data_IF_393574453554
#
_entry.id   IF_393574453554
#
_cell.length_a   1.000
_cell.length_b   1.000
_cell.length_c   1.000
_cell.angle_alpha   90.00
_cell.angle_beta   90.00
_cell.angle_gamma   90.00
#
_symmetry.space_group_name_H-M   'P 1'
#
loop_
_entity.id
_entity.type
_entity.pdbx_description
1 polymer ?
#
# COMPACT_ATOMS: atom_id res chain seq x y z
N UNK A 1 12.42 6.46 18.80
CA UNK A 1 11.21 5.82 19.26
C UNK A 1 11.14 4.86 18.03
N UNK A 2 11.19 3.66 17.75
CA UNK A 2 10.64 2.64 16.95
C UNK A 2 9.14 2.83 16.81
N UNK A 3 8.55 3.40 16.01
CA UNK A 3 7.12 3.41 15.32
C UNK A 3 6.91 2.28 15.71
N UNK A 4 5.33 2.29 15.87
CA UNK A 4 4.53 1.43 16.15
C UNK A 4 4.50 0.37 14.49
N UNK A 5 4.41 -0.46 14.55
CA UNK A 5 4.36 -1.40 12.85
C UNK A 5 2.94 -1.18 12.24
N UNK A 6 2.33 -1.47 11.18
CA UNK A 6 1.00 -1.36 10.94
C UNK A 6 0.40 -2.63 11.00
N UNK A 7 -0.69 -2.40 11.04
CA UNK A 7 -1.21 -3.92 11.35
C UNK A 7 -1.31 -4.95 10.39
N UNK A 8 -1.04 -5.95 10.22
CA UNK A 8 -1.10 -6.74 9.01
C UNK A 8 -1.55 -8.41 9.40
N UNK A 9 -2.21 -8.87 8.30
CA UNK A 9 -2.36 -9.84 7.77
C UNK A 9 -1.88 -11.10 7.03
N UNK A 10 -0.94 -11.97 7.35
CA UNK A 10 -0.25 -12.79 6.25
C UNK A 10 -0.42 -14.83 6.66
N UNK A 11 -0.08 -15.20 5.94
CA UNK A 11 -0.39 -16.53 5.74
C UNK A 11 0.65 -17.23 7.07
N UNK A 12 1.56 -16.38 7.25
CA UNK A 12 2.25 -17.14 8.34
C UNK A 12 2.79 -16.14 9.61
N UNK A 13 2.05 -15.36 10.06
CA UNK A 13 2.08 -14.28 10.71
C UNK A 13 1.16 -13.07 10.54
N UNK A 14 1.39 -12.23 12.07
CA UNK A 14 -0.30 -11.39 11.51
C UNK A 14 1.00 -10.23 12.78
N UNK A 15 0.33 -9.30 12.47
CA UNK A 15 0.47 -7.46 13.57
C UNK A 15 -1.05 -7.34 13.69
N UNK A 16 -1.23 -7.52 14.73
CA UNK A 16 -2.42 -7.39 15.82
C UNK A 16 -2.40 -6.86 17.03
N UNK A 17 -3.05 -5.52 16.69
CA UNK A 17 -3.53 -4.86 18.03
C UNK A 17 -4.79 -4.51 18.47
N UNK A 18 -5.29 -4.60 20.05
CA UNK A 18 -6.48 -5.29 20.46
C UNK A 18 -6.45 -4.44 22.17
N UNK A 19 -7.80 -4.45 22.81
CA UNK A 19 -7.73 -3.77 23.75
C UNK A 19 -8.49 -4.07 24.57
N UNK A 20 -7.96 -4.51 26.07
CA UNK A 20 -8.93 -6.05 26.35
C UNK A 20 -9.20 -5.18 27.90
N UNK A 21 -10.86 -5.18 28.08
CA UNK A 21 -11.12 -4.57 29.52
C UNK A 21 -11.67 -5.61 30.42
N UNK A 22 -11.50 -5.22 31.71
CA UNK A 22 -11.67 -6.43 32.84
C UNK A 22 -11.84 -5.64 33.66
N UNK A 23 -13.43 -5.71 34.06
CA UNK A 23 -14.17 -5.31 35.38
C UNK A 23 -13.86 -6.33 37.03
N UNK A 24 -13.20 -5.94 37.54
CA UNK A 24 -12.97 -6.72 38.66
C UNK A 24 -14.40 -7.04 39.57
N UNK A 25 -14.84 -8.09 40.07
CA UNK A 25 -16.22 -8.09 40.97
C UNK A 25 -16.18 -8.60 41.74
N UNK A 26 -16.07 -8.23 42.96
CA UNK A 26 -15.69 -9.08 44.56
C UNK A 26 -16.92 -10.45 44.69
N UNK A 27 -16.69 -11.27 45.02
CA UNK A 27 -17.40 -12.71 44.88
C UNK A 27 -18.12 -12.90 43.46
N UNK A 28 -17.66 -12.59 42.72
CA UNK A 28 -18.73 -13.26 41.39
C UNK A 28 -17.19 -12.91 40.34
N UNK A 29 -17.03 -13.62 39.03
CA UNK A 29 -16.72 -13.95 37.56
C UNK A 29 -15.95 -12.25 37.38
N UNK A 30 -15.64 -12.28 37.14
CA UNK A 30 -14.85 -10.56 36.31
C UNK A 30 -15.59 -11.20 34.84
N UNK A 31 -15.75 -10.04 34.73
CA UNK A 31 -16.46 -9.42 33.11
C UNK A 31 -15.37 -9.14 32.22
N UNK A 32 -14.93 -9.59 31.14
CA UNK A 32 -13.96 -9.38 30.08
C UNK A 32 -14.28 -9.09 28.84
N UNK A 33 -13.63 -8.15 28.35
CA UNK A 33 -13.95 -8.18 26.90
C UNK A 33 -13.07 -7.53 25.94
N UNK A 34 -12.73 -8.15 24.89
CA UNK A 34 -11.51 -7.39 23.35
C UNK A 34 -12.03 -6.79 22.61
N UNK A 35 -11.65 -6.28 21.87
CA UNK A 35 -11.92 -5.44 20.76
C UNK A 35 -10.54 -5.07 19.89
N UNK A 36 -10.27 -6.10 18.71
CA UNK A 36 -9.30 -5.64 18.37
C UNK A 36 -9.73 -3.97 17.02
N UNK A 37 -8.12 -3.55 17.04
CA UNK A 37 -8.33 -2.14 15.74
C UNK A 37 -7.18 -2.31 15.03
N UNK A 38 -7.57 -1.58 14.01
CA UNK A 38 -6.25 -1.65 12.69
C UNK A 38 -5.59 0.02 13.52
N UNK A 39 -3.90 -0.38 13.55
CA UNK A 39 -3.08 0.58 13.75
C UNK A 39 -2.15 0.76 12.19
N UNK A 40 -2.60 1.96 11.85
CA UNK A 40 -1.40 2.49 10.41
C UNK A 40 -0.43 3.26 10.90
N UNK A 41 0.74 2.95 10.34
CA UNK A 41 2.07 3.34 10.78
C UNK A 41 1.81 4.60 9.66
N UNK A 42 2.46 5.69 9.68
CA UNK A 42 2.50 6.60 8.76
C UNK A 42 3.34 6.36 8.00
N UNK A 43 3.34 6.39 6.66
CA UNK A 43 4.50 6.82 5.69
C UNK A 43 3.75 7.46 4.50
N UNK A 44 4.46 8.78 4.42
CA UNK A 44 3.93 10.08 3.93
C UNK A 44 5.11 10.13 2.37
N UNK A 45 4.05 9.61 1.02
CA UNK A 45 4.90 9.70 0.27
C UNK A 45 5.46 11.04 -0.29
N UNK A 46 4.84 12.47 -0.18
CA UNK A 46 5.26 13.61 -0.37
C UNK A 46 6.60 13.68 -0.16
N UNK A 47 7.49 12.97 0.73
CA UNK A 47 8.90 13.14 1.10
C UNK A 47 9.92 13.10 -0.09
N UNK A 48 10.67 13.82 -0.45
CA UNK A 48 11.39 13.50 -1.46
C UNK A 48 12.35 12.33 -1.60
N UNK A 49 12.23 11.27 -1.08
CA UNK A 49 12.93 10.08 -1.51
C UNK A 49 11.68 9.11 -2.08
N UNK A 50 10.43 9.57 -1.87
CA UNK A 50 9.80 8.63 -2.99
C UNK A 50 9.27 9.49 -3.95
N UNK A 51 9.62 10.88 -4.39
CA UNK A 51 8.92 11.50 -5.37
C UNK A 51 9.97 11.35 -6.60
N UNK A 52 10.70 10.65 -6.12
CA UNK A 52 12.58 10.63 -7.40
C UNK A 52 12.12 9.34 -8.26
N UNK A 53 11.90 9.16 -9.71
CA UNK A 53 11.66 8.55 -10.93
C UNK A 53 12.61 7.30 -10.75
N UNK A 54 12.39 5.95 -10.63
CA UNK A 54 12.83 4.86 -10.68
C UNK A 54 13.44 4.48 -12.21
N UNK A 55 14.68 4.44 -12.99
CA UNK A 55 14.65 3.35 -13.78
C UNK A 55 15.54 2.81 -13.87
N UNK A 56 15.58 1.37 -14.84
CA UNK A 56 16.51 0.77 -14.71
C UNK A 56 16.25 -0.11 -16.73
N UNK A 57 17.03 -0.79 -16.48
CA UNK A 57 17.67 -1.26 -18.09
C UNK A 57 17.84 -2.50 -18.26
N UNK A 58 17.18 -4.18 -18.60
CA UNK A 58 17.78 -4.81 -18.72
C UNK A 58 17.55 -5.50 -20.40
N UNK A 59 18.90 -6.20 -21.11
CA UNK A 59 18.75 -6.44 -22.16
C UNK A 59 19.07 -8.53 -22.37
N UNK A 60 18.82 -8.65 -23.21
CA UNK A 60 19.22 -10.26 -23.42
C UNK A 60 19.11 -10.54 -24.75
N UNK A 61 20.35 -11.00 -25.32
CA UNK A 61 20.71 -12.12 -26.48
C UNK A 61 20.06 -13.27 -26.33
N UNK A 62 19.19 -14.13 -27.41
CA UNK A 62 18.59 -14.92 -27.42
C UNK A 62 19.43 -16.14 -28.62
N UNK A 63 19.59 -17.06 -27.99
CA UNK A 63 21.00 -17.91 -28.18
C UNK A 63 20.27 -19.15 -28.85
N UNK A 64 19.80 -19.22 -30.38
CA UNK A 64 19.35 -20.52 -30.91
C UNK A 64 20.32 -21.45 -31.22
N UNK A 65 20.61 -23.02 -30.98
CA UNK A 65 21.68 -23.51 -31.55
C UNK A 65 22.51 -23.41 -32.92
N UNK A 66 21.83 -22.86 -33.59
CA UNK A 66 22.09 -22.85 -35.14
C UNK A 66 22.04 -21.23 -35.83
N UNK A 67 21.58 -20.19 -34.89
CA UNK A 67 21.26 -18.60 -35.32
C UNK A 67 21.32 -17.67 -33.92
N UNK A 68 22.57 -17.30 -34.34
CA UNK A 68 22.46 -16.07 -32.96
C UNK A 68 21.42 -15.50 -33.44
N UNK A 69 20.26 -15.15 -32.94
CA UNK A 69 18.93 -13.75 -32.66
C UNK A 69 19.24 -12.71 -32.07
N UNK A 70 19.40 -11.70 -32.55
CA UNK A 70 19.85 -10.57 -31.67
C UNK A 70 19.00 -10.43 -30.73
N UNK A 71 20.00 -8.94 -30.07
CA UNK A 71 19.15 -8.47 -28.82
C UNK A 71 17.81 -8.44 -28.53
N UNK A 72 17.35 -8.70 -27.13
CA UNK A 72 15.99 -7.94 -26.61
C UNK A 72 16.24 -7.30 -25.53
N UNK A 73 16.09 -5.74 -25.37
CA UNK A 73 15.97 -4.70 -24.33
C UNK A 73 14.79 -4.07 -23.79
N UNK A 74 14.61 -4.21 -22.85
CA UNK A 74 13.72 -3.00 -21.81
C UNK A 74 14.66 -1.67 -21.02
N UNK A 75 13.85 -1.00 -20.98
CA UNK A 75 14.89 0.24 -20.49
C UNK A 75 13.02 0.88 -19.56
N UNK A 76 13.27 0.72 -18.92
CA UNK A 76 11.63 1.07 -17.85
C UNK A 76 11.91 2.06 -17.03
N UNK A 77 10.75 2.99 -16.88
CA UNK A 77 10.52 4.07 -15.50
C UNK A 77 9.59 3.92 -14.91
N UNK A 78 8.97 3.79 -13.63
CA UNK A 78 8.36 5.15 -13.35
C UNK A 78 8.21 6.50 -12.92
N UNK A 79 6.69 7.34 -12.54
CA UNK A 79 7.43 8.50 -12.55
C UNK A 79 7.87 9.05 -11.29
N UNK A 80 7.29 8.41 -10.16
CA UNK A 80 7.64 8.59 -9.08
C UNK A 80 7.69 7.31 -7.77
N UNK A 81 8.66 6.59 -6.94
CA UNK A 81 8.55 5.61 -6.02
C UNK A 81 7.49 5.43 -5.12
N UNK A 82 7.06 6.60 -4.66
CA UNK A 82 5.83 6.21 -3.24
C UNK A 82 4.44 6.38 -4.21
N UNK A 83 3.46 5.23 -3.49
CA UNK A 83 2.37 5.26 -3.97
C UNK A 83 1.67 5.41 -3.59
N UNK A 84 0.17 5.69 -3.20
CA UNK A 84 -1.17 4.67 -2.23
C UNK A 84 -2.31 3.73 -3.05
N UNK A 85 -2.63 3.06 -2.26
CA UNK A 85 -3.66 2.25 -2.54
C UNK A 85 -4.44 2.70 -2.96
N UNK A 86 -4.63 2.55 -4.84
CA UNK A 86 -6.18 3.22 -5.08
C UNK A 86 -5.48 4.13 -6.27
N UNK A 87 -4.45 4.51 -6.26
CA UNK A 87 -3.48 5.50 -7.09
C UNK A 87 -2.87 4.41 -8.43
N UNK A 88 -2.82 5.07 -9.48
CA UNK A 88 -2.01 4.33 -10.96
C UNK A 88 -0.89 4.66 -10.88
N UNK A 89 0.04 3.92 -10.83
CA UNK A 89 1.66 3.72 -11.59
C UNK A 89 1.69 3.66 -12.84
N UNK A 90 2.24 5.31 -13.05
CA UNK A 90 2.30 5.35 -14.72
C UNK A 90 4.08 5.01 -14.80
N UNK A 91 4.25 3.93 -15.83
CA UNK A 91 4.87 3.32 -16.60
C UNK A 91 5.51 3.95 -17.81
N UNK A 92 6.44 4.52 -17.85
CA UNK A 92 6.93 4.31 -19.31
C UNK A 92 8.08 3.99 -19.97
N UNK A 93 8.30 2.99 -21.29
CA UNK A 93 8.86 2.10 -21.44
C UNK A 93 9.23 1.67 -22.58
N UNK A 94 10.45 1.78 -23.45
CA UNK A 94 11.26 1.37 -24.77
C UNK A 94 11.19 -0.12 -24.83
N UNK A 95 10.92 -0.98 -25.25
CA UNK A 95 10.93 -2.06 -25.44
C UNK A 95 11.68 -2.46 -27.12
N UNK A 96 12.76 -3.26 -27.33
CA UNK A 96 13.52 -3.46 -28.57
C UNK A 96 13.64 -4.69 -29.30
N UNK A 97 13.50 -4.92 -29.82
CA UNK A 97 13.12 -6.36 -30.28
C UNK A 97 14.43 -7.21 -31.28
N UNK A 98 14.93 -6.45 -31.68
CA UNK A 98 16.41 -7.44 -32.82
C UNK A 98 16.24 -9.22 -32.94
N UNK A 99 15.08 -10.05 -31.99
CA UNK A 99 15.14 -11.13 -32.39
C UNK A 99 14.30 -11.37 -33.58
N UNK A 100 14.21 -12.87 -33.80
CA UNK A 100 13.51 -13.60 -34.68
C UNK A 100 11.98 -13.84 -34.09
N UNK A 101 11.72 -13.72 -32.74
CA UNK A 101 10.61 -13.78 -32.32
C UNK A 101 9.28 -12.48 -31.63
N UNK A 102 8.13 -12.81 -31.98
CA UNK A 102 7.35 -11.94 -31.88
C UNK A 102 7.70 -11.74 -30.12
N UNK A 103 7.65 -10.67 -29.12
CA UNK A 103 7.75 -10.79 -28.33
C UNK A 103 6.39 -9.69 -27.37
N UNK A 104 6.47 -9.91 -26.08
CA UNK A 104 4.90 -9.32 -25.80
C UNK A 104 5.03 -8.74 -24.58
N UNK A 105 5.39 -7.40 -24.68
CA UNK A 105 5.97 -6.73 -23.04
C UNK A 105 4.70 -6.48 -22.21
N UNK A 106 4.45 -6.49 -20.89
CA UNK A 106 3.89 -6.91 -20.01
C UNK A 106 4.32 -5.99 -18.50
N UNK A 107 3.54 -5.34 -17.66
CA UNK A 107 3.77 -5.42 -16.31
C UNK A 107 2.71 -5.55 -15.34
N UNK A 108 3.51 -5.88 -13.84
CA UNK A 108 2.78 -6.65 -12.78
C UNK A 108 3.35 -5.88 -11.42
N UNK A 109 1.94 -5.68 -10.33
CA UNK A 109 2.42 -5.28 -9.41
C UNK A 109 2.65 -6.48 -8.30
N UNK A 110 3.85 -6.81 -7.62
CA UNK A 110 4.38 -8.06 -6.90
C UNK A 110 4.39 -7.24 -5.89
N UNK A 111 3.65 -7.63 -4.39
CA UNK A 111 4.51 -7.46 -3.39
C UNK A 111 5.28 -8.89 -2.49
N UNK A 112 6.29 -8.82 -2.18
CA UNK A 112 6.78 -9.51 -0.99
C UNK A 112 6.73 -9.42 0.16
N UNK A 113 6.03 -10.81 0.74
CA UNK A 113 6.13 -10.66 1.99
C UNK A 113 7.02 -11.75 2.77
N UNK A 114 7.59 -11.34 3.97
CA UNK A 114 9.31 -11.95 4.53
C UNK A 114 8.74 -11.87 5.99
N UNK A 115 8.54 -13.32 6.46
CA UNK A 115 8.44 -13.47 7.90
C UNK A 115 9.63 -13.97 8.21
N UNK A 116 9.72 -13.41 9.53
CA UNK A 116 11.30 -13.84 10.19
C UNK A 116 11.22 -14.27 11.61
N UNK A 117 11.49 -15.70 12.23
CA UNK A 117 11.31 -16.17 13.36
C UNK A 117 12.68 -17.00 13.90
N UNK A 118 13.07 -16.84 14.73
CA UNK A 118 13.96 -17.93 15.45
C UNK A 118 15.24 -18.23 14.49
N UNK A 119 15.59 -16.92 13.90
CA UNK A 119 16.90 -16.55 12.82
C UNK A 119 16.77 -17.41 11.17
N UNK A 120 15.53 -17.36 11.05
CA UNK A 120 15.15 -17.94 9.84
C UNK A 120 14.48 -17.47 9.31
N UNK A 121 13.61 -16.82 7.77
CA UNK A 121 12.76 -16.35 7.06
C UNK A 121 11.82 -17.22 6.41
N UNK A 122 10.95 -16.75 6.13
CA UNK A 122 10.00 -17.22 5.15
C UNK A 122 9.52 -16.61 4.21
N UNK A 123 9.84 -16.00 2.70
CA UNK A 123 9.15 -15.52 1.72
C UNK A 123 8.38 -15.87 0.99
N UNK A 124 6.65 -14.84 0.85
CA UNK A 124 5.75 -15.22 -0.25
C UNK A 124 5.53 -13.75 -0.99
N UNK A 125 5.62 -14.44 -2.70
CA UNK A 125 5.20 -13.11 -3.30
C UNK A 125 3.70 -13.33 -3.49
N UNK A 126 3.15 -12.32 -3.84
CA UNK A 126 1.67 -12.21 -4.35
C UNK A 126 1.78 -11.07 -5.92
N UNK A 127 0.75 -11.64 -6.24
CA UNK A 127 1.21 -10.84 -7.70
C UNK A 127 -0.67 -10.35 -7.97
N UNK A 128 -0.99 -9.09 -8.37
CA UNK A 128 -1.86 -8.07 -8.49
C UNK A 128 -1.96 -8.06 -9.77
N UNK A 129 -2.24 -6.87 -10.11
CA UNK A 129 -2.89 -6.19 -11.53
C UNK A 129 -1.65 -6.18 -12.80
N UNK A 130 -2.52 -6.63 -13.54
CA UNK A 130 -1.49 -6.89 -15.10
C UNK A 130 -2.07 -5.64 -16.06
N UNK A 131 -0.76 -5.05 -16.55
CA UNK A 131 -1.18 -4.68 -17.95
C UNK A 131 -0.16 -5.06 -19.22
N UNK A 132 -1.00 -5.43 -19.93
CA UNK A 132 -0.46 -6.52 -21.15
C UNK A 132 -0.24 -4.92 -22.22
N UNK A 133 0.68 -4.55 -23.17
CA UNK A 133 0.68 -4.41 -23.88
C UNK A 133 0.40 -4.95 -25.40
N UNK A 134 0.94 -4.55 -26.69
CA UNK A 134 0.41 -4.75 -28.39
C UNK A 134 1.68 -6.02 -28.02
N UNK A 135 1.46 -7.13 -29.07
CA UNK A 135 2.82 -7.68 -29.71
C UNK A 135 3.81 -7.10 -30.57
N UNK A 136 5.04 -7.13 -30.18
CA UNK A 136 6.30 -6.19 -30.83
C UNK A 136 6.88 -7.63 -31.88
N UNK A 137 6.43 -7.51 -33.25
CA UNK A 137 7.43 -8.04 -34.26
C UNK A 137 8.81 -7.84 -34.34
N UNK A 138 9.45 -8.84 -34.71
CA UNK A 138 10.74 -8.83 -34.92
C UNK A 138 11.35 -7.64 -35.97
N UNK A 139 12.36 -7.51 -35.34
CA UNK A 139 13.09 -6.10 -35.58
C UNK A 139 12.18 -5.31 -35.59
N UNK A 140 11.48 -4.73 -34.53
CA UNK A 140 10.76 -3.83 -34.43
C UNK A 140 10.65 -3.53 -32.87
N UNK A 141 10.42 -1.92 -32.76
CA UNK A 141 10.34 -1.24 -31.22
C UNK A 141 8.75 -1.06 -30.88
N UNK A 142 8.56 -0.97 -29.56
CA UNK A 142 7.26 -0.30 -29.03
C UNK A 142 7.88 0.39 -27.89
N UNK A 143 6.99 1.43 -27.87
CA UNK A 143 7.04 2.37 -26.47
C UNK A 143 5.71 2.31 -25.83
N UNK A 144 5.99 2.49 -24.45
CA UNK A 144 4.65 2.84 -23.56
C UNK A 144 5.38 4.39 -22.91
N UNK A 145 3.87 4.88 -23.25
CA UNK A 145 4.02 6.54 -22.62
C UNK A 145 3.19 6.55 -21.25
N UNK A 146 3.32 6.79 -20.17
CA UNK A 146 2.62 6.59 -19.00
C UNK A 146 1.83 5.55 -18.86
N UNK A 147 1.86 4.41 -19.48
CA UNK A 147 1.26 3.50 -19.53
C UNK A 147 0.86 3.04 -17.75
N UNK A 148 -0.87 3.55 -17.68
CA UNK A 148 -1.51 3.41 -15.82
C UNK A 148 -1.18 1.64 -15.67
N UNK A 149 -1.16 1.60 -14.70
CA UNK A 149 -1.12 0.36 -13.62
C UNK A 149 -1.88 0.57 -12.03
N UNK A 150 -2.89 0.26 -12.18
CA UNK A 150 -3.88 0.19 -11.22
C UNK A 150 -3.51 -0.68 -10.03
N UNK A 151 -3.14 0.53 -8.35
CA UNK A 151 -2.57 -0.28 -7.76
C UNK A 151 -4.03 -0.85 -6.78
N UNK A 152 -4.63 -2.07 -6.72
CA UNK A 152 -5.56 -2.23 -5.81
C UNK A 152 -5.37 -2.12 -4.41
N UNK A 153 -6.65 -2.04 -3.80
CA UNK A 153 -6.58 -2.40 -2.48
C UNK A 153 -5.74 -3.46 -1.60
N UNK A 154 -4.80 -2.46 -1.03
CA UNK A 154 -3.83 -3.77 -0.31
C UNK A 154 -2.60 -2.94 1.08
N UNK A 155 -2.18 -3.91 1.38
CA UNK A 155 -1.50 -3.14 3.08
C UNK A 155 -0.41 -2.25 2.33
N UNK A 156 -0.08 -1.02 3.45
CA UNK A 156 0.86 -0.62 2.96
C UNK A 156 2.03 -1.42 3.29
N UNK A 157 3.40 -0.58 2.84
CA UNK A 157 4.76 -1.38 2.96
C UNK A 157 5.06 -1.23 4.63
N UNK A 158 5.83 -2.32 4.75
CA UNK A 158 5.93 -2.53 6.20
C UNK A 158 7.84 -2.84 6.10
N UNK A 159 8.52 -1.54 6.91
CA UNK A 159 10.07 -1.51 6.45
C UNK A 159 10.45 -1.62 7.40
N UNK A 160 9.87 -0.96 8.75
CA UNK A 160 10.48 -0.89 10.69
C UNK A 160 10.21 -2.32 11.20
N UNK A 161 9.80 -3.78 10.76
CA UNK A 161 9.53 -4.34 11.79
C UNK A 161 10.41 -5.67 11.87
N UNK A 162 10.96 -5.87 13.02
CA UNK A 162 11.56 -6.94 13.31
C UNK A 162 11.17 -8.31 12.61
N UNK A 163 9.70 -8.91 12.38
CA UNK A 163 9.41 -10.31 12.40
C UNK A 163 8.42 -9.90 11.03
N UNK A 164 7.88 -8.92 10.24
CA UNK A 164 7.19 -9.27 9.02
C UNK A 164 7.73 -7.67 8.25
N UNK A 165 8.18 -7.74 7.06
CA UNK A 165 8.44 -6.89 5.89
C UNK A 165 7.64 -7.12 5.26
N UNK A 166 7.13 -5.94 4.62
CA UNK A 166 6.23 -6.09 3.00
C UNK A 166 6.91 -4.93 2.45
N UNK A 167 7.39 -5.48 1.37
CA UNK A 167 7.82 -4.73 -0.19
C UNK A 167 6.97 -4.90 -1.47
N UNK A 168 6.73 -3.66 -2.04
CA UNK A 168 6.77 -3.89 -3.63
C UNK A 168 7.23 -3.72 -4.48
N UNK A 169 7.38 -4.36 -5.79
CA UNK A 169 7.62 -4.29 -7.19
C UNK A 169 7.12 -3.65 -8.01
N UNK A 170 7.15 -3.20 -9.34
CA UNK A 170 6.70 -3.22 -10.77
C UNK A 170 7.74 -3.80 -11.18
N UNK A 171 7.08 -5.37 -11.81
CA UNK A 171 7.90 -6.07 -12.51
C UNK A 171 7.61 -5.65 -14.11
N UNK A 172 8.70 -5.52 -14.88
CA UNK A 172 8.00 -4.97 -16.17
C UNK A 172 8.97 -6.22 -16.90
N UNK A 173 8.34 -6.88 -17.61
CA UNK A 173 8.76 -8.17 -18.59
C UNK A 173 8.27 -8.34 -20.01
N UNK A 174 9.11 -9.13 -20.82
CA UNK A 174 8.72 -9.30 -22.14
C UNK A 174 8.18 -10.94 -22.28
N UNK A 175 7.09 -11.15 -22.37
CA UNK A 175 6.98 -12.35 -22.77
C UNK A 175 7.53 -12.98 -24.33
N UNK A 176 8.52 -14.57 -24.21
CA UNK A 176 9.48 -14.65 -25.40
C UNK A 176 8.77 -15.83 -25.43
N UNK A 177 7.83 -16.42 -26.56
CA UNK A 177 7.51 -17.98 -26.69
C UNK A 177 8.32 -18.90 -26.62
N UNK A 178 8.62 -19.68 -26.40
CA UNK A 178 9.80 -20.97 -26.40
C UNK A 178 11.39 -20.28 -26.03
N UNK A 179 11.16 -18.88 -25.20
CA UNK A 179 12.45 -19.16 -24.05
C UNK A 179 12.13 -18.52 -22.66
N UNK A 180 12.83 -18.07 -21.76
CA UNK A 180 12.75 -17.74 -20.54
C UNK A 180 12.45 -16.21 -20.83
N UNK A 181 11.24 -15.50 -20.29
CA UNK A 181 11.03 -14.50 -20.07
C UNK A 181 11.86 -13.39 -19.76
N UNK A 182 12.29 -12.65 -20.47
CA UNK A 182 13.29 -10.68 -20.05
C UNK A 182 12.28 -10.68 -19.05
N UNK A 183 12.92 -9.64 -18.01
CA UNK A 183 12.01 -8.99 -16.90
C UNK A 183 13.29 -8.28 -15.68
N UNK A 184 12.53 -7.18 -15.52
CA UNK A 184 13.12 -6.68 -14.59
C UNK A 184 12.41 -5.82 -13.43
N UNK A 185 12.96 -5.39 -12.41
CA UNK A 185 12.23 -4.91 -10.77
C UNK A 185 11.94 -3.83 -10.65
N UNK A 186 11.46 -2.93 -10.69
CA UNK A 186 11.32 -1.46 -10.57
C UNK A 186 10.65 -1.16 -8.85
N UNK A 187 11.58 -1.40 -7.70
CA UNK A 187 11.36 -0.99 -6.18
C UNK A 187 10.18 -0.28 -6.03
N UNK A 188 9.00 -0.45 -5.63
CA UNK A 188 8.04 0.77 -5.01
C UNK A 188 8.14 0.84 -3.39
N UNK A 189 7.27 1.77 -3.15
CA UNK A 189 6.44 1.71 -1.73
C UNK A 189 5.26 2.31 -2.00
N UNK A 190 4.47 1.50 -1.19
CA UNK A 190 3.07 1.70 -0.94
C UNK A 190 2.97 2.45 0.89
N UNK A 191 2.38 3.67 0.32
CA UNK A 191 2.45 4.64 2.08
C UNK A 191 0.87 4.90 2.13
N UNK A 192 0.73 5.33 3.50
CA UNK A 192 -0.34 6.05 3.78
C UNK A 192 -1.14 7.13 3.82
N UNK A 193 -0.15 7.84 3.21
CA UNK A 193 -0.50 9.46 3.02
C UNK A 193 -0.37 9.77 1.89
N UNK A 194 -1.12 10.39 0.96
CA UNK A 194 -1.52 10.30 -0.53
C UNK A 194 -0.96 11.82 -1.17
N UNK A 195 -0.35 11.49 -2.44
CA UNK A 195 0.15 12.77 -2.61
C UNK A 195 -0.15 14.26 -2.87
N UNK A 196 0.02 14.77 -2.40
CA UNK A 196 -0.14 16.46 -2.46
C UNK A 196 0.61 16.91 -3.52
N UNK A 197 -0.66 17.17 -4.63
CA UNK A 197 0.06 18.58 -5.41
C UNK A 197 0.01 19.86 -4.91
N UNK A 198 1.23 20.61 -5.49
CA UNK A 198 1.32 22.02 -4.81
C UNK A 198 -0.31 22.81 -4.55
N UNK A 199 -1.27 22.65 -5.18
CA UNK A 199 -2.52 23.03 -5.21
C UNK A 199 -3.28 22.57 -4.19
N UNK A 200 -3.60 23.15 -3.01
CA UNK A 200 -4.84 23.14 -2.27
C UNK A 200 -5.25 21.59 -1.81
N UNK A 201 -5.34 20.57 -1.13
CA UNK A 201 -5.64 19.12 -1.27
C UNK A 201 -7.11 19.07 -0.96
N UNK A 202 -7.96 18.35 -0.76
CA UNK A 202 -9.20 17.56 -0.61
C UNK A 202 -9.34 16.59 0.07
N UNK A 203 -9.42 15.83 1.37
CA UNK A 203 -9.20 14.92 1.87
C UNK A 203 -10.03 14.11 1.27
N UNK A 204 -9.57 12.30 1.22
CA UNK A 204 -10.09 11.08 1.03
C UNK A 204 -11.00 10.93 2.78
N UNK A 205 -12.10 10.85 2.16
CA UNK A 205 -13.02 9.87 3.80
C UNK A 205 -12.13 8.58 3.97
N UNK A 206 -12.24 8.44 5.42
CA UNK A 206 -11.27 7.18 6.07
C UNK A 206 -12.31 6.55 6.46
N UNK A 207 -12.48 5.17 5.70
CA UNK A 207 -13.41 4.52 5.87
C UNK A 207 -12.97 3.27 7.71
N UNK A 208 -13.30 4.41 8.78
CA UNK A 208 -13.01 3.68 9.89
C UNK A 208 -14.51 2.94 10.26
N UNK A 209 -14.17 1.38 9.87
CA UNK A 209 -15.31 0.63 10.38
C UNK A 209 -14.22 -0.45 11.77
N UNK A 210 -15.17 -0.65 12.57
CA UNK A 210 -14.85 -1.07 13.55
C UNK A 210 -15.33 -2.48 13.63
N UNK A 211 -14.75 -3.81 13.29
CA UNK A 211 -15.95 -4.63 13.29
C UNK A 211 -16.09 -5.28 14.59
N UNK A 212 -17.39 -5.35 15.04
CA UNK A 212 -18.29 -5.91 16.54
C UNK A 212 -17.78 -7.15 16.99
N UNK A 213 -16.75 -7.77 17.25
CA UNK A 213 -16.60 -9.13 17.34
C UNK A 213 -17.28 -9.60 18.94
N UNK A 214 -18.61 -10.18 18.60
CA UNK A 214 -19.28 -10.78 19.78
C UNK A 214 -18.38 -11.93 20.19
N UNK A 215 -17.65 -11.80 21.29
CA UNK A 215 -17.72 -13.21 21.90
C UNK A 215 -18.47 -13.50 22.70
N UNK A 216 -19.59 -14.65 22.48
CA UNK A 216 -19.90 -15.30 23.78
C UNK A 216 -18.92 -16.39 24.52
N UNK A 217 -19.14 -16.10 25.43
CA UNK A 217 -18.62 -16.95 26.57
C UNK A 217 -17.81 -18.10 26.46
N UNK A 218 -16.26 -18.04 26.49
CA UNK A 218 -15.41 -18.77 26.50
C UNK A 218 -14.12 -18.61 27.49
N UNK A 219 -14.33 -19.07 28.89
CA UNK A 219 -13.51 -19.01 29.63
C UNK A 219 -12.27 -19.54 29.66
N UNK A 220 -12.04 -20.06 28.21
CA UNK A 220 -10.09 -20.32 28.02
C UNK A 220 -9.37 -19.39 27.87
N UNK A 221 -8.13 -19.07 28.25
CA UNK A 221 -7.23 -18.04 27.79
C UNK A 221 -7.13 -18.49 26.54
N UNK A 222 -7.78 -17.65 25.54
CA UNK A 222 -7.94 -17.77 24.56
C UNK A 222 -6.43 -17.13 23.57
N UNK A 223 -5.75 -17.78 22.85
CA UNK A 223 -4.70 -17.60 21.66
C UNK A 223 -5.91 -16.74 20.81
N UNK A 224 -5.15 -15.38 20.63
CA UNK A 224 -5.73 -14.46 19.55
C UNK A 224 -6.13 -15.33 18.07
N UNK A 225 -6.00 -16.67 18.23
CA UNK A 225 -6.35 -17.02 17.06
C UNK A 225 -7.57 -17.10 16.53
N UNK A 226 -8.64 -17.11 17.35
CA UNK A 226 -9.80 -16.81 16.87
C UNK A 226 -10.57 -16.20 16.09
N UNK A 227 -9.88 -15.02 16.67
CA UNK A 227 -10.79 -14.15 16.27
C UNK A 227 -10.60 -13.60 14.49
N UNK A 228 -11.35 -13.74 13.95
CA UNK A 228 -11.53 -13.19 12.67
C UNK A 228 -11.39 -11.92 12.65
N UNK A 229 -9.80 -11.09 12.23
CA UNK A 229 -10.14 -10.01 12.04
C UNK A 229 -9.26 -9.39 11.17
N UNK A 230 -9.52 -8.60 10.01
CA UNK A 230 -9.29 -8.30 8.77
C UNK A 230 -8.47 -6.85 9.32
N UNK A 231 -7.49 -6.36 8.85
CA UNK A 231 -7.14 -5.11 9.06
C UNK A 231 -7.93 -4.17 7.99
N UNK A 232 -7.95 -2.46 7.94
CA UNK A 232 -8.59 -2.10 6.88
C UNK A 232 -7.42 -0.76 7.23
N UNK A 233 -6.98 -0.69 5.82
CA UNK A 233 -6.07 0.30 5.54
C UNK A 233 -6.60 1.73 4.34
N UNK A 234 -5.95 2.62 4.39
CA UNK A 234 -6.47 3.52 3.62
C UNK A 234 -6.41 3.38 2.17
N UNK A 235 -7.35 3.59 1.90
CA UNK A 235 -7.24 4.04 -0.52
C UNK A 235 -8.17 4.93 -0.30
N UNK A 236 -6.96 5.33 -1.47
CA UNK A 236 -7.75 6.98 -2.28
C UNK A 236 -8.50 6.04 -3.83
N UNK A 237 -10.18 6.99 -3.16
CA UNK A 237 -11.16 6.31 -4.13
C UNK A 237 -11.11 7.39 -4.93
N UNK A 238 -10.92 8.73 -5.15
CA UNK A 238 -10.59 9.13 -6.18
C UNK A 238 -9.55 11.01 -5.91
N UNK A 239 -8.78 10.90 -7.06
CA UNK A 239 -7.70 12.08 -7.25
C UNK A 239 -8.30 13.43 -7.00
N UNK A 240 -9.62 13.81 -6.65
CA UNK A 240 -10.41 15.07 -6.70
C UNK A 240 -10.53 15.12 -4.94
N UNK A 241 -9.34 15.88 -4.42
CA UNK A 241 -9.54 16.05 -3.24
C UNK A 241 -11.02 17.50 -3.08
N UNK A 242 -11.33 17.16 -2.36
CA UNK A 242 -12.58 17.83 -2.15
C UNK A 242 -11.87 18.68 -0.82
N UNK A 243 -11.95 20.08 -0.88
CA UNK A 243 -11.78 20.89 0.10
C UNK A 243 -12.29 20.48 1.78
N UNK A 244 -11.37 20.81 2.61
CA UNK A 244 -11.81 20.46 4.69
C UNK A 244 -13.18 21.24 4.81
N UNK A 245 -13.87 20.59 5.13
CA UNK A 245 -14.83 21.34 6.01
C UNK A 245 -14.75 22.38 6.28
N UNK A 246 -15.50 24.06 6.16
CA UNK A 246 -15.22 25.12 7.06
C UNK A 246 -15.42 24.69 8.20
N UNK A 247 -14.76 24.50 9.24
CA UNK A 247 -14.79 24.37 10.65
C UNK A 247 -14.95 26.07 10.88
N UNK A 248 -16.44 25.93 11.24
CA UNK A 248 -16.92 27.47 11.58
C UNK A 248 -15.86 27.20 13.20
N UNK A 249 -15.78 28.52 13.49
CA UNK A 249 -15.41 29.15 15.16
C UNK A 249 -16.82 29.12 15.63
N UNK A 250 -17.43 28.84 15.95
CA UNK A 250 -18.87 28.81 16.59
C UNK A 250 -18.48 27.80 17.84
N UNK A 251 -17.88 28.88 19.23
CA UNK A 251 -17.81 27.89 20.36
C UNK A 251 -19.59 26.83 20.41
N UNK A 252 -19.50 25.81 20.55
CA UNK A 252 -20.58 24.82 20.93
C UNK A 252 -21.44 25.27 22.07
N UNK A 253 -20.33 26.06 22.82
CA UNK A 253 -20.95 26.19 24.31
C UNK A 253 -20.78 27.75 24.61
N UNK A 254 -21.58 28.60 24.02
CA UNK A 254 -22.06 30.26 23.60
C UNK A 254 -21.98 30.22 25.69
N UNK A 255 -21.05 30.74 26.52
CA UNK A 255 -21.43 31.50 27.59
C UNK A 255 -22.42 32.11 27.92
N UNK A 256 -23.27 31.91 28.29
CA UNK A 256 -24.58 32.85 28.44
C UNK A 256 -24.26 33.43 29.10
N UNK A 257 -24.42 35.25 28.74
CA UNK A 257 -24.14 36.41 28.97
C UNK A 257 -24.82 36.35 29.93
N UNK A 258 -23.98 37.25 31.48
CA UNK A 258 -24.46 36.98 32.62
C UNK A 258 -25.23 38.47 32.52
N UNK A 259 -27.15 38.85 33.07
CA UNK A 259 -27.23 39.92 32.72
C UNK A 259 -27.39 40.80 33.94
N UNK A 260 -26.73 40.50 34.99
CA UNK A 260 -26.05 41.67 36.33
C UNK A 260 -25.02 42.41 36.09
N UNK A 261 -24.71 43.14 35.09
CA UNK A 261 -23.80 44.35 34.96
C UNK A 261 -24.24 45.51 34.65
N UNK A 262 -25.58 45.87 34.65
CA UNK A 262 -26.41 46.98 34.19
C UNK A 262 -26.88 47.90 35.45
N UNK A 263 -26.67 48.21 36.78
CA UNK A 263 -26.77 49.66 37.55
C UNK A 263 -25.79 49.90 38.48
N UNK A 264 -24.47 50.94 37.91
CA UNK A 264 -24.14 51.94 38.91
C UNK A 264 -23.19 52.77 38.12
N UNK A 265 -24.30 53.88 37.24
CA UNK A 265 -23.07 55.23 37.25
C UNK A 265 -24.13 56.75 37.11
N UNK A 266 -24.85 56.65 38.15
CA UNK A 266 -25.52 57.58 37.82
C UNK A 266 -25.03 58.66 39.85
N UNK A 267 -24.33 59.63 39.69
CA UNK A 267 -24.11 60.90 40.14
C UNK A 267 -23.45 61.09 40.23
#
# INVERSE_FOLDING_TARGET
MEGISTSFEGKHGNIRYWLKAEMDKPWSFNHKTKKAFTVISPIDINKPEYQVSIEDGVEKTLCCWLCISGPISINARTDRRGYCPGESIAISADFENHSSRTIIPYATLHQTQTFFANGKSRVRGTKFTVLTGLPVAPGNRATWDAQLLKIPAVSPSIMNCCVIKVDYYVKVALHIPGSYNLSMHLPIVIGTVPYRPIDPPTYAETLTGAVDIRDEDDDQYGTMGDLTYTPMYTYVYDYRYKPPPAYSEVDPYPQASNPDVVASSRL
#
